data_IF_964658376893
#
_entry.id   IF_964658376893
#
_cell.length_a   1.000
_cell.length_b   1.000
_cell.length_c   1.000
_cell.angle_alpha   90.00
_cell.angle_beta   90.00
_cell.angle_gamma   90.00
#
_symmetry.space_group_name_H-M   'P 1'
#
loop_
_entity.id
_entity.type
_entity.pdbx_description
1 polymer ?
#
# COMPACT_ATOMS: atom_id res chain seq x y z
N UNK A 1 -35.45 12.22 -34.12
CA UNK A 1 -34.20 13.18 -34.29
C UNK A 1 -33.47 11.88 -33.34
N UNK A 2 -31.97 12.34 -34.37
CA UNK A 2 -30.47 11.30 -34.39
C UNK A 2 -30.58 10.51 -33.47
N UNK A 3 -30.42 9.17 -33.97
CA UNK A 3 -29.43 8.13 -32.89
C UNK A 3 -28.39 8.21 -33.74
N UNK A 4 -27.21 9.06 -33.30
CA UNK A 4 -25.76 8.45 -33.49
C UNK A 4 -25.11 8.21 -32.24
N UNK A 5 -24.66 6.23 -32.42
CA UNK A 5 -23.62 6.19 -33.31
C UNK A 5 -22.17 6.63 -31.83
N UNK A 6 -22.43 5.97 -30.97
CA UNK A 6 -20.55 6.73 -30.29
C UNK A 6 -20.19 4.85 -30.10
N UNK A 7 -20.91 3.76 -30.19
CA UNK A 7 -20.63 2.49 -29.52
C UNK A 7 -19.77 1.79 -30.60
N UNK A 8 -19.67 2.30 -31.73
CA UNK A 8 -18.67 1.56 -32.82
C UNK A 8 -17.20 2.26 -32.79
N UNK A 9 -17.01 3.13 -33.16
CA UNK A 9 -15.84 3.81 -32.84
C UNK A 9 -15.03 3.23 -31.23
N UNK A 10 -15.71 3.25 -30.00
CA UNK A 10 -15.03 3.30 -28.67
C UNK A 10 -14.76 1.34 -29.25
N UNK A 11 -16.00 0.50 -29.77
CA UNK A 11 -15.80 -0.74 -29.92
C UNK A 11 -14.60 -0.98 -30.62
N UNK A 12 -14.43 -0.44 -31.96
CA UNK A 12 -13.24 -0.55 -32.39
C UNK A 12 -11.62 -0.33 -32.64
N UNK A 13 -11.29 0.81 -31.35
CA UNK A 13 -10.59 1.35 -30.55
C UNK A 13 -10.22 -0.03 -29.57
N UNK A 14 -10.97 -0.38 -28.85
CA UNK A 14 -10.78 -1.32 -27.67
C UNK A 14 -10.65 -3.02 -28.49
N UNK A 15 -11.22 -3.21 -29.72
CA UNK A 15 -10.92 -4.60 -30.50
C UNK A 15 -9.55 -4.35 -31.46
N UNK A 16 -9.10 -2.94 -31.72
CA UNK A 16 -7.50 -3.07 -32.12
C UNK A 16 -6.69 -2.72 -31.46
N UNK A 17 -7.07 -2.34 -30.11
CA UNK A 17 -5.91 -2.60 -28.73
C UNK A 17 -5.87 -3.54 -28.38
N UNK A 18 -7.03 -5.05 -28.40
CA UNK A 18 -6.96 -6.16 -27.84
C UNK A 18 -6.58 -7.36 -29.12
N UNK A 19 -5.44 -7.01 -30.00
CA UNK A 19 -5.35 -8.02 -31.12
C UNK A 19 -3.99 -8.33 -30.51
N UNK A 20 -4.22 -9.69 -30.08
CA UNK A 20 -3.80 -10.49 -29.11
C UNK A 20 -4.07 -11.80 -28.22
N UNK A 21 -4.72 -11.86 -27.32
CA UNK A 21 -5.64 -12.39 -26.59
C UNK A 21 -6.79 -13.03 -26.24
N UNK A 22 -7.24 -14.13 -26.75
CA UNK A 22 -9.09 -15.00 -27.01
C UNK A 22 -9.19 -15.09 -25.63
N UNK A 23 -8.41 -15.18 -24.64
CA UNK A 23 -9.43 -15.26 -23.04
C UNK A 23 -10.12 -14.10 -22.53
N UNK A 24 -10.07 -12.93 -22.89
CA UNK A 24 -10.72 -11.88 -22.41
C UNK A 24 -12.05 -12.01 -22.99
N UNK A 25 -12.47 -12.47 -24.44
CA UNK A 25 -13.59 -12.20 -25.14
C UNK A 25 -14.89 -13.09 -24.32
N UNK A 26 -13.99 -14.30 -23.93
CA UNK A 26 -15.01 -15.33 -22.66
C UNK A 26 -15.49 -14.73 -21.73
N UNK A 27 -14.93 -13.57 -20.96
CA UNK A 27 -14.92 -13.59 -19.76
C UNK A 27 -16.44 -12.48 -19.71
N UNK A 28 -16.27 -11.63 -20.58
CA UNK A 28 -17.50 -10.52 -21.32
C UNK A 28 -18.82 -11.00 -21.14
N UNK A 29 -19.08 -13.02 -22.14
CA UNK A 29 -20.41 -12.98 -21.64
C UNK A 29 -20.99 -13.70 -20.66
N UNK A 30 -20.07 -14.08 -19.58
CA UNK A 30 -20.26 -14.57 -18.47
C UNK A 30 -20.92 -13.82 -17.30
N UNK A 31 -20.63 -12.74 -17.78
CA UNK A 31 -20.66 -11.60 -16.55
C UNK A 31 -22.39 -11.10 -16.34
N UNK A 32 -23.87 -11.49 -17.36
CA UNK A 32 -24.46 -11.11 -17.24
C UNK A 32 -26.00 -11.11 -16.74
N UNK A 33 -25.76 -11.98 -15.58
CA UNK A 33 -27.02 -12.40 -15.11
C UNK A 33 -26.98 -12.22 -13.28
N UNK A 34 -28.48 -11.49 -12.95
CA UNK A 34 -28.66 -11.18 -11.62
C UNK A 34 -29.20 -12.19 -10.91
N UNK A 35 -29.36 -12.24 -9.51
CA UNK A 35 -30.27 -12.25 -8.39
C UNK A 35 -29.84 -11.75 -7.21
N UNK A 36 -30.83 -11.32 -6.19
CA UNK A 36 -31.33 -10.65 -5.32
C UNK A 36 -31.62 -10.82 -3.39
N UNK A 37 -30.97 -10.31 -2.68
CA UNK A 37 -32.18 -9.87 -1.47
C UNK A 37 -30.68 -10.53 -0.30
N UNK A 38 -31.19 -9.80 0.91
CA UNK A 38 -31.09 -9.36 1.68
C UNK A 38 -31.87 -10.77 2.99
N UNK A 39 -32.04 -10.45 4.17
CA UNK A 39 -31.40 -9.72 5.75
C UNK A 39 -30.95 -9.82 6.99
N UNK A 40 -30.33 -8.94 7.73
CA UNK A 40 -30.92 -8.46 8.83
C UNK A 40 -30.22 -9.26 10.56
N UNK A 41 -30.44 -7.94 11.26
CA UNK A 41 -29.79 -7.55 12.70
C UNK A 41 -28.96 -8.64 13.42
N UNK A 42 -28.36 -8.29 14.67
CA UNK A 42 -28.98 -6.92 15.53
C UNK A 42 -27.63 -6.79 16.49
N UNK A 43 -27.24 -5.69 17.02
CA UNK A 43 -25.99 -5.19 18.12
C UNK A 43 -26.32 -5.57 19.50
N UNK A 44 -25.12 -5.61 20.41
CA UNK A 44 -25.30 -4.95 21.48
C UNK A 44 -23.71 -4.78 22.35
N UNK A 45 -23.87 -3.66 22.59
CA UNK A 45 -23.29 -2.82 23.46
C UNK A 45 -21.71 -3.09 24.72
N UNK A 46 -20.93 -2.07 24.54
CA UNK A 46 -19.50 -1.55 25.17
C UNK A 46 -20.11 -1.89 26.83
N UNK A 47 -19.02 -1.64 27.54
CA UNK A 47 -17.16 -1.10 27.91
C UNK A 47 -16.78 -1.29 29.68
N UNK A 48 -15.97 -1.60 29.63
CA UNK A 48 -15.22 -0.82 31.08
C UNK A 48 -13.82 -0.41 31.16
N UNK A 49 -13.23 -0.11 31.72
CA UNK A 49 -12.10 0.82 31.82
C UNK A 49 -11.21 0.86 32.93
N UNK A 50 -9.99 0.45 33.19
CA UNK A 50 -9.21 0.47 34.15
C UNK A 50 -7.90 1.67 33.51
N UNK A 51 -7.08 2.51 34.83
CA UNK A 51 -5.77 3.32 34.26
C UNK A 51 -4.53 3.13 34.72
N UNK A 52 -3.68 3.33 33.89
CA UNK A 52 -2.60 4.38 33.74
C UNK A 52 -1.56 4.07 35.02
N UNK A 53 -0.12 3.87 34.06
CA UNK A 53 0.81 3.99 35.23
C UNK A 53 2.31 4.61 34.09
N UNK A 54 2.12 6.31 33.93
CA UNK A 54 2.92 6.88 33.19
C UNK A 54 4.56 6.39 33.17
N UNK A 55 5.10 6.16 32.11
CA UNK A 55 6.83 6.84 32.32
C UNK A 55 6.67 7.79 30.64
N UNK A 56 7.26 8.71 30.44
CA UNK A 56 7.56 9.29 29.11
C UNK A 56 9.12 9.08 28.69
N UNK A 57 8.75 8.55 27.66
CA UNK A 57 10.05 7.96 26.67
C UNK A 57 10.98 8.72 26.36
N UNK A 58 12.36 8.79 25.89
CA UNK A 58 13.54 9.57 25.67
C UNK A 58 13.15 9.72 23.88
N UNK A 59 12.90 10.99 23.34
CA UNK A 59 12.98 11.49 21.84
C UNK A 59 14.28 11.00 21.33
N UNK A 60 13.84 9.42 20.57
CA UNK A 60 15.06 8.50 19.49
C UNK A 60 15.61 9.80 18.67
N UNK A 61 16.67 9.96 18.32
CA UNK A 61 16.97 10.71 17.10
C UNK A 61 16.68 9.99 16.10
N UNK A 62 15.84 10.74 15.46
CA UNK A 62 15.63 10.58 13.76
C UNK A 62 15.86 11.23 12.88
N UNK A 63 16.14 10.54 11.75
CA UNK A 63 17.06 11.13 10.65
C UNK A 63 15.87 11.23 9.34
N UNK A 64 16.06 12.27 8.49
CA UNK A 64 14.78 12.62 7.78
C UNK A 64 15.16 11.82 6.55
N UNK A 65 14.13 11.42 5.46
CA UNK A 65 14.29 11.15 4.13
C UNK A 65 12.91 11.45 3.34
N UNK A 66 13.42 12.06 2.57
CA UNK A 66 12.53 13.15 1.93
C UNK A 66 12.05 12.35 0.67
N UNK A 67 10.80 12.84 -0.08
CA UNK A 67 10.65 12.20 -1.33
C UNK A 67 12.06 12.15 -2.55
N UNK A 68 12.18 12.89 -2.55
CA UNK A 68 13.32 13.53 -3.41
C UNK A 68 14.41 12.51 -2.91
N UNK A 69 15.12 12.56 -1.64
CA UNK A 69 15.85 11.69 -1.30
C UNK A 69 15.60 10.06 -1.95
N UNK A 70 14.56 9.94 -1.66
CA UNK A 70 13.87 8.30 -2.03
C UNK A 70 13.79 8.45 -3.55
N UNK A 71 13.60 9.26 -4.15
CA UNK A 71 13.34 9.20 -5.68
C UNK A 71 15.25 9.52 -6.57
N UNK A 72 15.89 10.12 -5.56
CA UNK A 72 17.15 9.68 -5.79
C UNK A 72 17.97 8.43 -5.94
N UNK A 73 17.33 7.69 -4.69
CA UNK A 73 17.75 6.52 -4.26
C UNK A 73 17.25 5.48 -5.15
N UNK A 74 16.50 5.33 -5.50
CA UNK A 74 15.71 4.75 -6.48
C UNK A 74 16.05 5.00 -7.67
N UNK A 75 16.49 5.89 -8.31
CA UNK A 75 17.29 6.66 -9.50
C UNK A 75 18.51 6.12 -9.78
N UNK A 76 18.99 5.68 -8.58
CA UNK A 76 20.86 4.79 -8.46
C UNK A 76 20.49 3.60 -8.33
N UNK A 77 19.56 3.05 -7.57
CA UNK A 77 19.13 1.78 -7.61
C UNK A 77 18.67 1.25 -9.19
N UNK A 78 17.85 2.12 -10.12
CA UNK A 78 17.70 1.40 -11.67
C UNK A 78 18.82 1.52 -12.51
N UNK A 79 19.72 2.90 -12.17
CA UNK A 79 20.70 2.55 -12.67
C UNK A 79 21.69 1.25 -12.61
N UNK A 80 21.85 1.01 -11.32
CA UNK A 80 22.61 -0.19 -10.96
C UNK A 80 22.40 -1.42 -11.29
N UNK A 81 21.12 -1.74 -11.40
CA UNK A 81 19.99 -2.40 -12.03
C UNK A 81 20.12 -3.18 -13.34
N UNK A 82 20.27 -1.64 -14.13
CA UNK A 82 20.42 -1.71 -15.63
C UNK A 82 21.66 -2.00 -16.09
N UNK A 83 22.83 -1.70 -14.79
CA UNK A 83 24.05 -1.73 -15.50
C UNK A 83 24.85 -3.42 -15.03
N UNK A 84 23.66 -4.19 -14.46
CA UNK A 84 24.59 -5.20 -13.86
C UNK A 84 24.05 -6.52 -14.67
N UNK A 85 23.73 -6.36 -16.01
CA UNK A 85 23.30 -7.01 -16.96
C UNK A 85 22.00 -8.44 -16.61
N UNK A 86 21.70 -8.43 -15.09
CA UNK A 86 20.59 -9.33 -14.99
C UNK A 86 19.26 -8.43 -15.82
N UNK A 87 18.82 -10.47 -16.27
CA UNK A 87 17.67 -10.21 -16.61
C UNK A 87 16.80 -10.67 -15.05
N UNK A 88 15.30 -9.18 -15.30
CA UNK A 88 14.60 -9.55 -13.82
C UNK A 88 13.35 -9.90 -14.52
N UNK A 89 12.43 -11.11 -14.33
CA UNK A 89 11.13 -11.55 -15.09
C UNK A 89 10.25 -10.59 -14.47
N UNK A 90 10.39 -10.34 -12.75
CA UNK A 90 9.29 -9.80 -11.94
C UNK A 90 10.29 -9.26 -10.97
N UNK A 91 9.25 -8.22 -9.98
CA UNK A 91 9.51 -7.28 -8.84
C UNK A 91 8.38 -8.43 -7.65
N UNK A 92 9.18 -8.56 -6.70
CA UNK A 92 8.45 -8.74 -5.40
C UNK A 92 9.18 -7.63 -4.31
N UNK A 93 7.85 -7.29 -3.51
CA UNK A 93 7.74 -6.27 -2.76
C UNK A 93 7.21 -6.65 -1.41
N UNK A 94 8.14 -6.83 0.11
CA UNK A 94 6.97 -6.74 1.20
C UNK A 94 5.97 -5.64 1.63
N UNK A 95 5.37 -5.49 1.90
CA UNK A 95 4.57 -4.38 2.12
C UNK A 95 4.88 -4.05 4.02
N UNK A 96 4.35 -2.86 3.94
CA UNK A 96 3.81 -1.77 3.41
C UNK A 96 5.41 -0.81 3.01
N UNK A 97 6.63 -0.76 3.38
CA UNK A 97 7.87 -0.62 2.89
C UNK A 97 8.56 -0.06 2.08
N UNK A 98 8.71 -1.66 1.32
CA UNK A 98 8.86 -1.48 -0.34
C UNK A 98 8.83 -1.01 -1.77
N UNK A 99 7.04 -1.27 -1.15
CA UNK A 99 6.35 -0.49 -2.18
C UNK A 99 6.20 0.56 -2.69
N UNK A 100 6.94 1.74 -2.25
CA UNK A 100 7.15 2.55 -3.06
C UNK A 100 8.24 2.86 -3.78
N UNK A 101 9.47 2.13 -3.60
CA UNK A 101 10.43 1.81 -4.66
C UNK A 101 9.84 0.66 -5.32
N UNK A 102 9.17 -0.35 -5.55
CA UNK A 102 9.04 -1.32 -5.57
C UNK A 102 8.11 -0.53 -7.02
N UNK A 103 7.02 0.34 -7.23
CA UNK A 103 6.70 0.84 -7.98
C UNK A 103 7.39 1.60 -8.82
N UNK A 104 8.27 2.19 -8.00
CA UNK A 104 9.27 3.58 -8.93
C UNK A 104 10.14 2.29 -10.25
N UNK A 105 10.92 1.50 -9.39
CA UNK A 105 11.25 0.52 -10.40
C UNK A 105 10.28 -0.13 -11.61
N UNK A 106 9.23 -0.43 -11.00
CA UNK A 106 8.31 -1.42 -11.94
C UNK A 106 7.87 -0.17 -13.24
N UNK A 107 7.22 0.62 -13.17
CA UNK A 107 7.25 1.42 -14.05
C UNK A 107 8.48 1.99 -15.16
N UNK A 108 9.93 2.00 -14.42
CA UNK A 108 11.16 2.64 -15.45
C UNK A 108 11.69 1.24 -15.94
N UNK A 109 11.56 0.15 -15.44
CA UNK A 109 12.05 -1.30 -16.21
C UNK A 109 11.12 -1.90 -16.93
N UNK A 110 9.55 -1.76 -16.38
CA UNK A 110 8.25 -2.29 -17.44
C UNK A 110 8.02 -4.33 -16.94
N UNK A 111 8.56 -4.34 -15.61
CA UNK A 111 8.21 -5.50 -15.49
C UNK A 111 7.09 -5.55 -14.17
N UNK A 112 6.85 -7.13 -14.22
CA UNK A 112 5.51 -7.01 -13.27
C UNK A 112 5.57 -7.10 -11.67
N UNK A 113 5.07 -6.37 -10.84
CA UNK A 113 5.28 -5.81 -9.34
C UNK A 113 3.97 -7.18 -8.66
N UNK A 114 4.70 -7.71 -7.60
CA UNK A 114 3.67 -8.32 -6.77
C UNK A 114 4.35 -7.72 -5.18
N UNK A 115 3.16 -7.80 -4.57
CA UNK A 115 3.39 -7.21 -2.87
C UNK A 115 3.41 -8.63 -2.21
N UNK A 116 3.96 -8.68 -1.32
CA UNK A 116 3.68 -9.50 -0.38
C UNK A 116 3.82 -9.24 1.05
N UNK A 117 2.66 -9.37 2.03
CA UNK A 117 2.16 -8.84 3.44
C UNK A 117 2.71 -9.83 3.97
N UNK A 118 3.75 -9.39 5.27
CA UNK A 118 4.95 -10.12 6.31
C UNK A 118 4.35 -9.16 7.97
N UNK A 119 3.96 -9.99 8.51
CA UNK A 119 3.67 -9.60 9.72
C UNK A 119 4.96 -10.01 10.54
N UNK A 120 5.29 -8.96 11.70
CA UNK A 120 6.67 -9.38 12.15
C UNK A 120 6.73 -9.24 13.91
N UNK A 121 5.77 -8.46 14.20
CA UNK A 121 5.15 -7.95 15.70
C UNK A 121 3.96 -8.83 15.64
N UNK A 122 3.49 -9.34 16.72
CA UNK A 122 2.62 -10.01 17.50
C UNK A 122 1.26 -8.57 17.70
N UNK A 123 1.74 -7.13 18.23
CA UNK A 123 1.39 -6.22 18.54
C UNK A 123 2.28 -5.47 17.62
N UNK A 124 1.89 -4.14 17.68
CA UNK A 124 2.29 -2.42 17.22
C UNK A 124 3.21 -2.19 18.49
N UNK A 125 3.39 -2.40 19.40
CA UNK A 125 4.07 -2.23 21.06
C UNK A 125 5.43 -2.51 20.76
N UNK A 126 5.65 -3.70 19.90
CA UNK A 126 7.03 -3.72 19.02
C UNK A 126 7.37 -5.32 19.82
N UNK A 127 6.45 -5.70 20.13
CA UNK A 127 6.34 -7.49 20.43
C UNK A 127 6.67 -8.45 19.40
N UNK A 128 7.69 -8.63 19.31
CA UNK A 128 8.39 -9.36 18.10
C UNK A 128 7.81 -10.57 17.58
N UNK A 129 7.38 -11.05 16.88
CA UNK A 129 7.12 -12.46 16.61
C UNK A 129 8.40 -13.89 16.32
N UNK A 130 8.62 -14.36 17.31
CA UNK A 130 9.65 -15.30 17.25
C UNK A 130 10.11 -15.57 15.46
N UNK A 131 8.68 -15.68 14.63
CA UNK A 131 9.26 -15.92 13.47
C UNK A 131 8.36 -15.15 12.63
N UNK A 132 8.51 -14.04 11.42
CA UNK A 132 7.79 -13.92 11.02
C UNK A 132 6.72 -14.32 9.92
N UNK A 133 5.52 -14.03 10.11
CA UNK A 133 4.36 -14.52 9.20
C UNK A 133 3.80 -14.06 8.36
N UNK A 134 3.50 -14.80 7.00
CA UNK A 134 2.69 -14.21 5.75
C UNK A 134 1.11 -13.73 6.15
N UNK A 135 1.00 -12.37 6.29
CA UNK A 135 -0.27 -11.98 6.29
C UNK A 135 -1.37 -11.44 5.12
N UNK A 136 -0.25 -11.95 4.12
CA UNK A 136 -0.45 -11.50 2.82
C UNK A 136 0.33 -12.36 1.54
N UNK A 137 0.33 -13.71 1.85
CA UNK A 137 0.73 -14.74 0.70
C UNK A 137 0.75 -14.33 -0.77
N UNK A 138 1.73 -14.57 -1.76
CA UNK A 138 1.26 -14.37 -3.21
C UNK A 138 0.49 -15.37 -3.66
N UNK A 139 -1.16 -15.01 -4.52
CA UNK A 139 -1.99 -15.75 -4.81
C UNK A 139 -1.31 -16.68 -5.86
N UNK A 140 -1.67 -17.95 -5.93
CA UNK A 140 -1.62 -19.22 -6.52
C UNK A 140 -1.76 -19.23 -8.40
N UNK A 141 -2.20 -18.05 -8.77
CA UNK A 141 -2.32 -17.81 -10.22
C UNK A 141 -0.80 -16.93 -10.48
N UNK A 142 -0.20 -16.66 -9.35
CA UNK A 142 1.69 -15.91 -9.71
C UNK A 142 2.56 -17.23 -10.08
N UNK A 143 2.86 -16.91 -10.75
CA UNK A 143 3.41 -18.20 -11.17
C UNK A 143 5.14 -17.16 -11.63
N UNK A 144 5.91 -17.91 -10.44
CA UNK A 144 7.27 -17.31 -10.56
C UNK A 144 8.49 -18.42 -10.76
N UNK A 145 7.76 -19.91 -11.15
CA UNK A 145 9.02 -21.12 -11.10
C UNK A 145 9.78 -20.61 -11.86
N UNK A 146 11.15 -21.01 -12.22
CA UNK A 146 12.17 -20.73 -12.84
C UNK A 146 12.35 -19.43 -13.63
N UNK A 147 11.69 -18.32 -12.64
CA UNK A 147 11.51 -16.94 -13.18
C UNK A 147 12.77 -15.99 -11.89
N UNK A 148 13.52 -14.78 -12.62
CA UNK A 148 14.38 -14.30 -12.19
C UNK A 148 14.04 -13.36 -11.34
N UNK A 149 13.74 -13.00 -9.91
CA UNK A 149 13.14 -12.29 -9.24
C UNK A 149 13.69 -10.47 -8.46
N UNK A 150 13.45 -9.68 -8.45
CA UNK A 150 14.27 -8.84 -7.93
C UNK A 150 13.24 -8.25 -6.77
N UNK A 151 13.84 -8.71 -5.81
CA UNK A 151 13.18 -8.50 -4.23
C UNK A 151 13.37 -7.21 -3.93
N UNK A 152 12.43 -5.99 -3.61
CA UNK A 152 12.27 -4.73 -3.12
C UNK A 152 12.08 -4.41 -2.40
N UNK A 153 12.87 -3.58 -1.67
CA UNK A 153 12.45 -2.94 0.48
C UNK A 153 12.64 -1.67 0.58
N UNK A 154 12.50 -0.86 1.67
CA UNK A 154 12.70 0.41 2.30
C UNK A 154 14.54 0.22 2.46
N UNK A 155 14.52 -0.72 3.47
CA UNK A 155 15.32 -1.05 4.46
C UNK A 155 16.12 -2.39 4.86
N UNK A 156 17.13 -2.64 4.25
CA UNK A 156 18.02 -3.52 5.24
C UNK A 156 18.78 -3.66 6.20
N UNK A 157 17.84 -3.76 7.24
CA UNK A 157 18.68 -3.51 8.56
C UNK A 157 18.57 -5.34 9.19
N UNK A 158 18.20 -5.54 9.98
CA UNK A 158 18.75 -6.83 10.56
C UNK A 158 18.78 -8.37 9.17
N UNK A 159 18.16 -7.97 8.21
CA UNK A 159 17.97 -9.21 7.32
C UNK A 159 16.62 -9.80 7.28
N UNK A 160 15.90 -10.37 8.94
CA UNK A 160 15.06 -11.52 9.21
C UNK A 160 14.24 -11.08 7.92
N UNK A 161 13.25 -9.83 7.86
CA UNK A 161 12.27 -10.23 6.77
C UNK A 161 12.70 -10.45 4.99
N UNK A 162 13.82 -10.02 4.93
CA UNK A 162 14.32 -10.35 3.63
C UNK A 162 14.93 -11.93 2.87
N UNK A 163 15.01 -12.21 4.29
CA UNK A 163 15.67 -14.17 4.70
C UNK A 163 14.44 -14.49 4.43
N UNK A 164 13.53 -14.22 5.10
CA UNK A 164 11.89 -14.78 5.33
C UNK A 164 11.28 -14.72 3.87
N UNK A 165 11.29 -13.76 3.64
CA UNK A 165 10.77 -13.59 2.02
C UNK A 165 11.61 -14.58 0.90
N UNK A 166 12.40 -14.06 0.81
CA UNK A 166 13.76 -14.99 0.19
C UNK A 166 13.64 -16.78 0.52
N UNK A 167 13.34 -16.75 1.43
CA UNK A 167 13.06 -18.46 1.71
C UNK A 167 11.70 -18.93 1.43
N UNK A 168 10.86 -18.27 1.54
CA UNK A 168 9.37 -18.41 0.68
C UNK A 168 9.37 -18.14 -0.89
N UNK A 169 10.28 -17.51 -1.61
CA UNK A 169 9.79 -17.40 -3.01
C UNK A 169 10.68 -18.60 -3.21
N UNK A 170 11.85 -19.06 -2.72
CA UNK A 170 12.72 -20.46 -3.32
C UNK A 170 11.87 -21.68 -2.71
N UNK A 171 11.06 -21.66 -1.72
CA UNK A 171 10.71 -22.90 -1.14
C UNK A 171 9.03 -23.33 -1.99
N UNK A 172 8.27 -22.20 -1.64
CA UNK A 172 6.85 -22.26 -2.24
C UNK A 172 6.66 -21.49 -3.64
N UNK A 173 7.14 -20.46 -4.18
CA UNK A 173 7.46 -20.21 -5.63
C UNK A 173 8.42 -21.07 -6.89
N UNK A 174 9.70 -21.29 -6.21
CA UNK A 174 10.54 -22.11 -7.09
C UNK A 174 11.32 -21.03 -7.90
N UNK A 175 11.46 -20.16 -7.57
CA UNK A 175 11.85 -18.89 -8.32
C UNK A 175 13.56 -19.64 -8.68
N UNK A 176 14.23 -19.02 -9.79
CA UNK A 176 15.46 -19.68 -9.97
C UNK A 176 16.28 -18.57 -9.34
N UNK A 177 16.52 -17.51 -9.80
CA UNK A 177 17.68 -16.32 -9.27
C UNK A 177 16.69 -15.25 -8.03
N UNK A 178 17.32 -14.86 -7.15
CA UNK A 178 16.96 -13.29 -6.26
C UNK A 178 17.88 -12.80 -6.28
N UNK A 179 17.65 -11.46 -6.69
CA UNK A 179 18.39 -10.13 -6.51
C UNK A 179 17.82 -9.17 -5.41
N UNK A 180 18.27 -8.82 -4.81
CA UNK A 180 17.82 -7.58 -3.77
C UNK A 180 18.38 -6.39 -4.22
N UNK A 181 17.15 -5.48 -3.94
CA UNK A 181 17.29 -3.98 -3.86
C UNK A 181 16.95 -3.27 -3.03
N UNK A 182 17.85 -2.75 -2.13
CA UNK A 182 17.16 -2.27 -0.90
C UNK A 182 17.58 -0.09 -0.99
N UNK A 183 16.36 0.45 -0.58
CA UNK A 183 16.69 1.74 -0.75
C UNK A 183 18.29 2.33 0.20
N UNK A 184 18.15 1.83 1.73
CA UNK A 184 19.22 2.26 2.47
C UNK A 184 19.44 0.73 3.15
N UNK A 185 20.93 0.63 3.73
CA UNK A 185 21.07 -0.71 4.61
C UNK A 185 22.12 -0.36 5.57
N UNK A 186 21.49 -0.31 6.57
CA UNK A 186 21.96 -0.81 8.15
C UNK A 186 23.22 -1.17 8.22
N UNK A 187 24.28 -0.95 9.03
CA UNK A 187 25.61 -1.80 10.03
C UNK A 187 25.09 -3.22 10.40
N UNK A 188 25.80 -3.75 10.15
CA UNK A 188 25.04 -5.02 10.99
C UNK A 188 23.93 -6.12 10.42
N UNK A 189 23.51 -5.38 9.04
CA UNK A 189 22.46 -6.60 8.18
C UNK A 189 23.45 -7.39 8.07
N UNK A 190 22.92 -9.00 8.76
CA UNK A 190 22.67 -10.08 8.37
C UNK A 190 22.26 -10.95 7.75
N UNK A 191 22.30 -11.45 6.34
CA UNK A 191 21.16 -12.37 5.90
C UNK A 191 21.17 -13.65 6.16
N UNK A 192 22.17 -13.98 6.89
CA UNK A 192 22.53 -15.21 7.37
C UNK A 192 22.58 -16.25 6.12
N UNK A 193 22.06 -17.68 6.53
CA UNK A 193 22.12 -18.57 5.16
C UNK A 193 21.41 -18.11 3.93
N UNK A 194 21.19 -16.71 3.30
CA UNK A 194 19.90 -16.38 2.59
C UNK A 194 20.98 -16.80 1.43
N UNK A 195 20.54 -16.41 0.42
CA UNK A 195 21.69 -16.23 -0.82
C UNK A 195 20.96 -15.19 -1.86
N UNK A 196 21.25 -14.27 -1.65
CA UNK A 196 21.06 -13.18 -3.08
C UNK A 196 22.12 -13.47 -4.06
N UNK A 197 21.83 -13.57 -5.46
CA UNK A 197 22.56 -13.35 -6.30
C UNK A 197 23.06 -12.26 -6.49
N UNK A 198 22.76 -11.08 -6.25
CA UNK A 198 22.84 -10.07 -5.93
C UNK A 198 22.45 -8.95 -5.19
N UNK A 199 23.08 -8.07 -4.93
CA UNK A 199 22.63 -7.04 -3.61
C UNK A 199 22.85 -5.78 -4.53
N UNK A 200 21.58 -4.86 -4.45
CA UNK A 200 21.91 -3.60 -4.70
C UNK A 200 21.25 -2.76 -3.73
N UNK A 201 22.50 -1.61 -3.28
CA UNK A 201 21.61 -0.52 -2.52
C UNK A 201 22.06 0.65 -2.57
N UNK A 202 20.98 1.49 -2.84
CA UNK A 202 21.27 3.00 -2.63
C UNK A 202 21.92 3.42 -2.35
N UNK A 203 22.07 3.27 -0.73
CA UNK A 203 23.06 3.83 0.16
C UNK A 203 22.83 3.07 1.72
N UNK A 204 24.29 3.42 2.06
CA UNK A 204 24.51 2.75 3.18
C UNK A 204 24.58 3.39 4.19
N UNK A 205 23.92 3.36 5.20
CA UNK A 205 23.35 4.43 6.68
C UNK A 205 23.62 4.02 7.71
N UNK A 206 23.93 4.98 9.26
CA UNK A 206 24.36 4.49 9.92
C UNK A 206 22.77 3.90 10.73
N UNK A 207 23.43 3.36 11.65
CA UNK A 207 21.97 2.54 12.64
C UNK A 207 21.12 3.85 13.66
N UNK A 208 20.83 4.47 13.15
CA UNK A 208 19.91 5.42 13.37
C UNK A 208 18.31 5.64 12.75
N UNK A 209 17.07 5.81 13.35
CA UNK A 209 16.32 5.97 12.71
C UNK A 209 15.79 6.42 11.74
N UNK A 210 15.75 6.03 10.25
CA UNK A 210 15.67 6.36 9.20
C UNK A 210 13.77 6.95 9.08
N UNK A 211 13.30 7.94 9.06
CA UNK A 211 12.33 8.67 9.24
C UNK A 211 11.84 9.05 7.88
N UNK A 212 11.14 7.97 7.16
CA UNK A 212 10.80 8.52 5.44
C UNK A 212 9.41 9.49 4.79
N UNK A 213 9.53 9.97 4.37
CA UNK A 213 8.58 11.09 3.99
C UNK A 213 7.26 10.60 4.13
N UNK A 214 6.68 9.38 3.40
CA UNK A 214 5.54 8.65 3.48
C UNK A 214 4.79 8.46 5.21
N UNK A 215 5.76 9.16 5.87
CA UNK A 215 5.63 8.97 7.35
C UNK A 215 5.34 10.07 8.28
N UNK A 216 5.81 11.04 7.90
CA UNK A 216 6.30 12.37 8.44
C UNK A 216 4.90 12.81 8.69
N UNK A 217 4.53 13.85 9.67
CA UNK A 217 3.49 14.29 9.76
C UNK A 217 3.61 16.25 9.95
N UNK A 218 2.61 16.43 9.18
CA UNK A 218 2.46 18.00 8.86
C UNK A 218 3.74 18.79 9.87
N UNK A 219 4.61 19.75 9.34
CA UNK A 219 5.63 20.34 9.66
C UNK A 219 6.78 19.51 10.47
N UNK A 220 6.96 18.31 10.90
CA UNK A 220 7.81 17.43 11.18
C UNK A 220 8.90 17.72 10.89
N UNK A 221 9.30 18.23 9.38
CA UNK A 221 10.33 18.27 8.47
C UNK A 221 9.99 19.37 7.65
N UNK A 222 10.87 20.80 7.69
CA UNK A 222 10.62 21.04 6.45
C UNK A 222 11.63 21.09 5.26
N UNK A 223 10.51 20.62 3.95
CA UNK A 223 11.56 19.79 3.28
C UNK A 223 12.06 21.44 2.36
N UNK A 224 13.01 21.66 1.68
CA UNK A 224 13.56 22.57 1.16
C UNK A 224 12.69 22.41 -0.11
N UNK A 225 11.66 23.47 -0.67
CA UNK A 225 10.55 23.18 -1.26
C UNK A 225 11.81 22.60 -2.99
N UNK A 226 10.99 21.40 -3.72
CA UNK A 226 11.02 21.15 -5.18
C UNK A 226 9.63 21.29 -5.13
N UNK A 227 9.09 22.66 -5.32
CA UNK A 227 8.58 23.55 -6.17
C UNK A 227 8.37 22.11 -7.56
N UNK A 228 7.17 21.54 -7.94
CA UNK A 228 7.17 21.26 -9.05
C UNK A 228 6.73 21.87 -10.36
N UNK A 229 7.79 22.49 -10.74
CA UNK A 229 7.89 23.32 -12.38
C UNK A 229 7.70 22.20 -13.25
N UNK A 230 6.59 22.33 -13.37
CA UNK A 230 5.84 21.10 -14.33
C UNK A 230 4.89 21.68 -15.25
N UNK A 231 5.01 21.79 -16.23
CA UNK A 231 4.09 22.64 -17.38
C UNK A 231 2.86 22.08 -17.86
N UNK A 232 2.35 20.87 -17.11
CA UNK A 232 1.21 20.23 -17.38
C UNK A 232 0.04 21.15 -16.65
N UNK A 233 -0.96 21.47 -17.38
CA UNK A 233 -1.58 22.06 -16.86
C UNK A 233 -3.26 21.10 -16.03
N UNK A 234 -2.57 20.31 -15.06
CA UNK A 234 -2.91 19.77 -13.98
C UNK A 234 -2.60 20.50 -12.59
N UNK A 235 -3.48 20.38 -11.55
CA UNK A 235 -3.28 20.91 -10.45
C UNK A 235 -2.73 19.90 -9.74
N UNK A 236 -1.02 20.16 -9.54
CA UNK A 236 -0.26 19.28 -8.26
C UNK A 236 -0.18 19.70 -7.24
N UNK A 237 -0.66 18.17 -6.07
CA UNK A 237 -1.04 18.87 -4.57
C UNK A 237 0.25 18.52 -3.98
N UNK A 238 0.88 19.20 -3.35
CA UNK A 238 2.60 18.97 -2.39
C UNK A 238 1.77 18.03 -1.37
N UNK A 239 2.61 17.45 -1.14
CA UNK A 239 2.73 16.20 0.05
C UNK A 239 2.29 16.99 1.12
N UNK A 240 2.69 18.11 1.84
CA UNK A 240 2.38 19.05 2.91
C UNK A 240 0.89 19.03 2.77
N UNK A 241 -0.07 19.32 1.75
CA UNK A 241 -1.33 19.56 1.39
C UNK A 241 -2.19 18.08 1.66
N UNK A 242 -1.45 17.31 1.10
CA UNK A 242 -2.54 16.19 1.40
C UNK A 242 -2.33 15.69 2.66
N UNK A 243 -0.94 15.80 3.38
CA UNK A 243 -0.76 15.53 4.68
C UNK A 243 -1.59 16.77 5.72
N UNK A 244 -1.57 18.08 5.73
CA UNK A 244 -2.99 18.95 6.03
C UNK A 244 -4.42 18.32 5.78
N UNK A 245 -4.94 18.06 4.60
CA UNK A 245 -5.88 16.82 4.38
C UNK A 245 -6.36 16.25 5.67
N UNK A 246 -6.01 14.77 5.16
CA UNK A 246 -5.69 13.57 5.92
C UNK A 246 -5.15 13.99 7.20
N UNK A 247 -4.75 15.25 8.08
CA UNK A 247 -4.82 15.27 9.40
C UNK A 247 -6.24 16.18 9.87
N UNK A 248 -6.61 16.79 9.27
CA UNK A 248 -8.21 17.58 9.55
C UNK A 248 -9.36 16.69 9.64
N UNK A 249 -8.97 15.53 8.67
CA UNK A 249 -9.63 14.20 8.59
C UNK A 249 -9.89 13.55 9.79
N UNK A 250 -8.67 13.51 10.60
CA UNK A 250 -8.25 12.97 11.87
C UNK A 250 -9.42 13.04 12.77
N UNK A 251 -9.99 14.26 13.29
CA UNK A 251 -10.98 14.12 14.22
C UNK A 251 -12.18 13.73 13.82
N UNK A 252 -12.64 13.50 12.69
CA UNK A 252 -13.68 13.35 11.83
C UNK A 252 -13.56 11.71 12.06
N UNK A 253 -12.66 11.61 11.38
CA UNK A 253 -12.54 9.49 11.83
C UNK A 253 -12.12 9.38 13.54
N UNK A 254 -12.64 9.94 14.44
CA UNK A 254 -12.16 9.29 15.59
C UNK A 254 -14.13 9.40 16.37
N UNK A 255 -14.64 10.72 15.97
CA UNK A 255 -15.87 10.77 16.14
C UNK A 255 -16.92 10.32 15.55
N UNK A 256 -17.23 9.93 14.32
CA UNK A 256 -17.72 9.04 13.55
C UNK A 256 -17.31 7.25 13.88
N UNK A 257 -16.29 6.97 13.37
CA UNK A 257 -15.42 5.62 13.40
C UNK A 257 -15.20 4.93 14.44
N UNK A 258 -14.59 6.15 15.78
CA UNK A 258 -13.96 5.35 16.99
C UNK A 258 -12.60 5.34 16.57
N UNK A 259 -11.98 4.00 17.93
CA UNK A 259 -11.02 3.90 17.51
C UNK A 259 -10.67 3.04 15.96
N UNK A 260 -9.96 2.81 15.28
CA UNK A 260 -9.13 2.33 13.78
C UNK A 260 -8.36 1.45 14.35
N UNK A 261 -8.49 -0.12 14.23
CA UNK A 261 -8.00 -1.55 14.85
C UNK A 261 -6.62 -1.50 13.61
N UNK A 262 -6.97 -1.26 11.68
CA UNK A 262 -6.37 -1.85 10.86
C UNK A 262 -6.58 -0.85 9.93
N UNK A 263 -5.90 -0.79 8.83
CA UNK A 263 -5.95 0.09 7.67
C UNK A 263 -5.64 -0.70 6.63
N UNK A 264 -6.97 -0.68 5.61
CA UNK A 264 -6.47 -1.40 4.24
C UNK A 264 -6.58 -0.29 3.34
N UNK A 265 -5.20 -0.06 2.48
CA UNK A 265 -5.15 0.17 1.55
C UNK A 265 -5.32 -0.19 0.19
N UNK A 266 -5.91 0.70 -0.31
CA UNK A 266 -6.50 0.22 -1.48
C UNK A 266 -5.62 0.61 -2.63
N UNK A 267 -4.92 -0.82 -3.39
CA UNK A 267 -4.01 -0.45 -4.82
C UNK A 267 -2.90 0.18 -4.34
N UNK A 268 -1.79 0.02 -5.33
CA UNK A 268 -0.68 1.17 -4.81
C UNK A 268 -0.71 2.66 -4.11
N UNK A 269 -1.95 3.05 -5.00
CA UNK A 269 -2.03 4.47 -4.72
C UNK A 269 -2.98 4.97 -3.30
N UNK A 270 -3.41 4.04 -2.74
CA UNK A 270 -3.93 4.14 -0.92
C UNK A 270 -3.01 3.39 -0.13
N UNK A 271 -1.52 2.60 -0.58
CA UNK A 271 -0.79 2.60 0.41
C UNK A 271 -0.35 3.53 0.98
N UNK A 272 0.25 4.54 0.12
CA UNK A 272 0.72 5.79 0.37
C UNK A 272 -0.23 6.73 1.53
N UNK A 273 -1.74 6.87 1.01
CA UNK A 273 -2.66 7.02 1.73
C UNK A 273 -2.81 6.48 2.94
N UNK A 274 -2.54 5.43 3.13
CA UNK A 274 -2.81 4.09 4.62
C UNK A 274 -1.54 4.51 4.90
N UNK A 275 -0.26 4.44 4.96
CA UNK A 275 0.69 4.77 5.88
C UNK A 275 0.72 6.42 6.44
N UNK A 276 0.37 7.36 5.73
CA UNK A 276 0.02 8.42 6.18
C UNK A 276 -1.19 8.51 7.27
N UNK A 277 -2.11 7.96 7.08
CA UNK A 277 -3.48 7.46 7.98
C UNK A 277 -2.61 6.79 9.42
N UNK A 278 -2.26 5.73 8.68
CA UNK A 278 -1.43 5.36 10.39
C UNK A 278 -0.62 6.51 10.74
N UNK A 279 0.47 6.94 10.82
CA UNK A 279 0.59 7.83 11.55
C UNK A 279 0.39 8.84 11.85
N UNK A 280 -0.72 9.41 11.32
CA UNK A 280 -1.58 10.58 11.80
C UNK A 280 -2.66 10.17 12.84
N UNK A 281 -3.14 8.72 12.71
CA UNK A 281 -4.06 8.13 13.81
C UNK A 281 -3.07 6.94 14.59
N UNK A 282 -2.00 7.18 14.93
CA UNK A 282 -1.33 6.65 15.78
C UNK A 282 -1.15 7.51 17.05
N UNK A 283 -1.06 8.37 16.34
CA UNK A 283 -0.75 9.91 17.41
C UNK A 283 -1.41 9.89 18.92
N UNK A 284 -2.52 9.63 18.76
CA UNK A 284 -3.79 9.08 19.89
C UNK A 284 -3.54 8.24 20.19
N UNK A 285 -3.05 6.96 19.24
CA UNK A 285 -3.59 5.37 19.80
C UNK A 285 -2.07 5.24 20.47
N UNK A 286 -2.02 4.82 21.37
CA UNK A 286 -0.77 4.19 22.34
C UNK A 286 -0.80 2.28 21.58
N UNK A 287 -1.52 2.08 20.87
CA UNK A 287 -1.45 0.71 20.16
C UNK A 287 -1.08 0.51 19.06
N UNK A 288 -0.85 1.58 18.09
CA UNK A 288 -0.44 1.55 16.51
C UNK A 288 -1.25 1.44 15.30
N UNK A 289 -1.14 1.14 14.38
CA UNK A 289 -2.40 0.58 13.52
C UNK A 289 -1.48 0.11 12.19
N UNK A 290 -1.93 -1.96 12.06
CA UNK A 290 -1.25 -2.20 10.89
C UNK A 290 -2.09 -1.69 9.62
N UNK A 291 -0.93 -1.52 8.51
CA UNK A 291 -1.63 -1.16 7.41
C UNK A 291 -1.38 -2.39 6.39
N UNK A 292 -2.48 -2.98 5.84
CA UNK A 292 -2.85 -4.07 4.94
C UNK A 292 -2.73 -3.33 3.56
N UNK A 293 -2.31 -3.96 2.34
CA UNK A 293 -2.75 -4.05 1.08
C UNK A 293 -3.98 -4.91 0.73
N UNK A 294 -5.11 -4.29 -0.61
CA UNK A 294 -5.55 -5.01 -0.95
C UNK A 294 -5.88 -4.57 -2.38
N UNK A 295 -5.19 -5.39 -3.22
CA UNK A 295 -5.23 -5.12 -5.08
C UNK A 295 -6.49 -5.57 -5.78
N UNK A 296 -6.81 -4.26 -6.33
CA UNK A 296 -8.48 -4.95 -7.04
C UNK A 296 -8.30 -4.31 -8.73
N UNK A 297 -8.69 -5.05 -9.58
CA UNK A 297 -8.90 -4.59 -11.04
C UNK A 297 -10.59 -4.09 -11.13
N UNK A 298 -10.97 -2.81 -11.06
CA UNK A 298 -12.50 -2.86 -11.04
C UNK A 298 -12.39 -2.94 -9.84
N UNK A 299 -13.54 -3.47 -9.79
CA UNK A 299 -14.53 -3.99 -8.57
C UNK A 299 -13.88 -5.72 -8.25
N UNK A 300 -13.28 -6.09 -8.89
CA UNK A 300 -12.48 -7.73 -8.79
C UNK A 300 -11.58 -7.50 -8.11
N UNK A 301 -11.68 -8.66 -6.70
CA UNK A 301 -10.47 -8.65 -5.82
C UNK A 301 -9.47 -9.38 -6.84
N UNK A 302 -8.31 -8.95 -6.66
CA UNK A 302 -7.19 -9.31 -6.93
C UNK A 302 -6.03 -10.07 -6.07
N UNK A 303 -5.94 -9.76 -5.20
CA UNK A 303 -4.90 -9.91 -3.62
C UNK A 303 -5.78 -9.74 -2.50
N UNK A 304 -5.77 -10.12 -1.37
CA UNK A 304 -6.28 -9.51 0.17
C UNK A 304 -5.73 -9.65 1.06
N UNK A 305 -5.33 -9.19 2.02
CA UNK A 305 -4.68 -10.08 3.21
C UNK A 305 -5.31 -11.18 3.59
N UNK A 306 -4.90 -11.80 4.46
CA UNK A 306 -5.69 -12.88 5.27
C UNK A 306 -6.78 -12.87 5.54
N UNK A 307 -8.05 -13.35 5.88
CA UNK A 307 -9.27 -13.09 6.43
C UNK A 307 -8.94 -12.80 7.95
N UNK A 308 -8.22 -13.77 8.51
CA UNK A 308 -7.97 -13.61 9.75
C UNK A 308 -7.14 -12.50 10.77
N UNK A 309 -6.78 -12.26 9.60
CA UNK A 309 -6.14 -10.51 10.40
C UNK A 309 -6.69 -9.22 10.57
N UNK A 310 -7.81 -9.38 9.22
CA UNK A 310 -9.24 -8.41 9.67
C UNK A 310 -10.44 -8.87 10.56
N UNK A 311 -10.69 -9.93 10.49
CA UNK A 311 -11.99 -10.33 11.34
C UNK A 311 -11.55 -9.31 12.81
N UNK A 312 -13.00 -9.51 13.67
CA UNK A 312 -13.10 -8.61 14.73
C UNK A 312 -12.90 -7.07 14.49
N UNK A 313 -11.37 -6.67 13.81
CA UNK A 313 -11.05 -5.03 13.74
C UNK A 313 -12.22 -4.32 13.17
N UNK A 314 -12.14 -2.93 13.16
CA UNK A 314 -12.93 -1.57 12.75
C UNK A 314 -11.76 -1.25 11.97
N UNK A 315 -11.71 -1.36 10.41
CA UNK A 315 -10.92 -0.99 9.23
C UNK A 315 -11.00 0.26 8.64
N UNK A 316 -9.99 1.17 8.46
CA UNK A 316 -10.46 2.12 7.90
C UNK A 316 -9.80 1.95 6.19
N UNK A 317 -10.73 1.46 5.38
CA UNK A 317 -10.22 1.54 4.18
C UNK A 317 -9.77 2.75 3.47
N UNK A 318 -8.48 2.57 2.95
CA UNK A 318 -8.04 3.53 2.19
C UNK A 318 -7.52 3.73 1.07
N UNK A 319 -8.04 4.63 0.26
CA UNK A 319 -7.73 4.67 -1.23
C UNK A 319 -7.14 6.19 -1.31
N UNK A 320 -6.50 6.48 -2.68
CA UNK A 320 -6.54 7.59 -3.03
C UNK A 320 -7.76 8.31 -3.52
N UNK A 321 -8.32 7.83 -4.43
CA UNK A 321 -9.51 7.97 -5.06
C UNK A 321 -10.93 7.36 -4.83
N UNK A 322 -12.51 8.04 -4.81
CA UNK A 322 -13.78 7.17 -4.85
C UNK A 322 -13.66 6.32 -6.19
N UNK A 323 -13.45 5.36 -6.28
CA UNK A 323 -13.86 4.59 -7.36
C UNK A 323 -14.28 3.25 -7.47
N UNK A 324 -14.51 2.04 -8.55
CA UNK A 324 -14.61 0.79 -8.84
C UNK A 324 -13.99 0.14 -7.73
N UNK A 325 -12.64 0.13 -7.54
CA UNK A 325 -11.90 -0.95 -6.41
C UNK A 325 -12.19 -0.48 -5.04
N UNK A 326 -12.42 0.51 -4.64
CA UNK A 326 -13.24 1.02 -3.28
C UNK A 326 -14.67 0.61 -3.09
N UNK A 327 -15.34 0.65 -4.15
CA UNK A 327 -16.60 -0.06 -4.08
C UNK A 327 -16.30 -1.64 -4.09
N UNK A 328 -15.58 -2.40 -4.76
CA UNK A 328 -14.98 -3.39 -4.84
C UNK A 328 -14.67 -4.01 -3.27
N UNK A 329 -13.32 -3.27 -2.54
CA UNK A 329 -13.33 -3.63 -0.83
C UNK A 329 -14.27 -3.04 -0.30
N UNK A 330 -15.47 -2.60 -0.55
CA UNK A 330 -16.87 -2.44 0.31
C UNK A 330 -17.01 -3.82 0.05
N UNK A 331 -17.83 -3.80 -0.67
CA UNK A 331 -18.25 -5.25 -0.78
C UNK A 331 -17.64 -6.73 -0.66
N UNK A 332 -16.50 -6.46 -0.68
CA UNK A 332 -15.72 -7.82 -0.27
C UNK A 332 -15.22 -7.69 1.49
N UNK A 333 -15.56 -6.71 1.86
CA UNK A 333 -15.59 -6.70 3.45
C UNK A 333 -16.83 -6.84 4.24
N UNK A 334 -18.58 -6.48 3.42
CA UNK A 334 -19.19 -6.30 4.01
C UNK A 334 -20.09 -8.01 4.28
N UNK A 335 -19.50 -8.43 3.04
CA UNK A 335 -20.23 -10.17 2.46
C UNK A 335 -18.97 -10.58 3.54
N UNK A 336 -18.18 -10.42 4.31
CA UNK A 336 -17.53 -11.18 5.44
C UNK A 336 -17.34 -10.81 6.75
N UNK A 337 -18.96 -9.43 7.07
CA UNK A 337 -19.14 -9.01 7.82
C UNK A 337 -18.22 -8.22 8.48
N UNK A 338 -17.10 -7.55 8.11
CA UNK A 338 -15.81 -6.95 8.78
C UNK A 338 -16.18 -5.59 8.43
N UNK A 339 -16.21 -4.94 9.53
CA UNK A 339 -16.64 -3.36 10.11
C UNK A 339 -15.78 -2.84 9.77
N UNK A 340 -16.14 -1.62 9.20
CA UNK A 340 -14.72 -0.76 7.88
C UNK A 340 -15.77 0.32 7.99
N UNK A 341 -14.53 1.47 7.71
CA UNK A 341 -14.94 2.88 7.41
C UNK A 341 -13.90 3.15 6.24
N UNK A 342 -14.81 4.22 5.38
CA UNK A 342 -13.67 4.86 4.21
C UNK A 342 -13.13 5.42 4.24
N UNK A 343 -11.71 5.95 3.94
CA UNK A 343 -11.30 7.10 3.63
C UNK A 343 -10.60 7.56 2.59
N UNK A 344 -11.09 8.57 1.23
CA UNK A 344 -10.03 9.04 0.15
C UNK A 344 -9.57 10.25 0.21
N UNK A 345 -8.52 10.47 -0.11
CA UNK A 345 -7.59 11.91 0.03
C UNK A 345 -7.96 12.91 -1.73
N UNK A 346 -8.49 11.89 -2.09
CA UNK A 346 -8.72 12.86 -3.68
C UNK A 346 -10.74 12.22 -4.35
N UNK A 347 -10.86 13.37 -5.31
CA UNK A 347 -12.24 13.11 -5.58
C UNK A 347 -13.04 11.93 -6.07
N UNK A 348 -13.94 12.20 -5.68
CA UNK A 348 -15.26 11.32 -6.54
C UNK A 348 -16.44 11.28 -5.85
N UNK A 349 -17.71 11.91 -6.06
CA UNK A 349 -18.86 11.30 -4.81
C UNK A 349 -19.38 9.97 -5.14
N UNK A 350 -19.01 8.99 -4.13
CA UNK A 350 -20.13 7.93 -3.91
C UNK A 350 -20.78 8.42 -2.79
N UNK A 351 -22.01 7.94 -2.68
CA UNK A 351 -22.88 8.26 -1.32
C UNK A 351 -22.66 7.22 -0.66
N UNK A 352 -21.80 6.91 0.70
CA UNK A 352 -22.15 5.96 2.13
C UNK A 352 -21.84 6.93 3.27
N UNK A 353 -22.84 6.84 4.06
CA UNK A 353 -23.07 7.51 5.25
C UNK A 353 -21.37 7.74 6.18
N UNK A 354 -20.43 6.53 5.54
CA UNK A 354 -19.51 6.64 6.48
C UNK A 354 -17.76 6.80 5.55
N UNK A 355 -18.30 7.40 4.51
CA UNK A 355 -16.81 7.96 3.92
C UNK A 355 -16.48 9.19 3.87
N UNK A 356 -15.34 9.19 4.42
CA UNK A 356 -15.00 10.55 4.51
C UNK A 356 -13.98 10.88 3.40
N UNK A 357 -14.09 12.24 3.41
CA UNK A 357 -13.80 12.21 1.74
C UNK A 357 -13.18 14.09 2.11
N UNK A 358 -11.64 13.45 1.74
CA UNK A 358 -10.66 15.00 1.45
C UNK A 358 -10.73 15.90 0.42
N UNK A 359 -11.41 16.57 0.14
CA UNK A 359 -11.90 17.38 -1.58
C UNK A 359 -10.59 18.56 -1.93
N UNK A 360 -10.34 19.12 -2.55
CA UNK A 360 -10.00 20.00 -3.47
C UNK A 360 -11.20 20.74 -3.81
N UNK A 361 -11.12 22.14 -3.71
CA UNK A 361 -12.01 22.79 -4.55
C UNK A 361 -11.32 24.12 -4.57
N UNK A 362 -11.04 24.79 -6.10
CA UNK A 362 -10.35 25.81 -5.83
C UNK A 362 -9.40 26.29 -5.12
N UNK A 363 -8.27 25.45 -5.09
CA UNK A 363 -7.11 25.30 -4.21
C UNK A 363 -7.60 25.15 -2.60
N UNK A 364 -8.58 25.27 -2.35
CA UNK A 364 -9.01 25.08 -0.76
C UNK A 364 -9.42 23.64 -0.75
N UNK A 365 -8.85 23.49 1.09
CA UNK A 365 -9.55 22.20 1.33
C UNK A 365 -10.92 21.77 1.78
N UNK A 366 -11.67 21.22 1.57
CA UNK A 366 -13.19 20.78 1.92
C UNK A 366 -13.05 18.99 2.24
N UNK A 367 -13.59 19.03 3.54
CA UNK A 367 -13.71 17.68 3.74
C UNK A 367 -15.34 17.37 4.19
N UNK A 368 -15.60 16.54 3.05
CA UNK A 368 -17.39 15.52 3.48
C UNK A 368 -17.61 14.22 4.12
#
# INVERSE_FOLDING_TARGET
>A
MRRHKLSAFLQLAIAAELNGNPIQAATYYAMHRKIDRRPHMRSVTRAGSIPGTDTIPQRVRKVPCSFQDIRNLCAELQRQIRSSSVSIDAIVTPTAGGYFPAAYLQSRLNIPLYAIGVQRYFDHKGTRLPTPVLNQPLENYVILTDRNVLLVDDLAHRGNTLRFVEQYLRKEKRVRDIYLAVLQQKPGCDFGDSRFDQTFVGEHVEDVWTRFAWDWLPGEFTVRDVTPRYKSGYDYYSYEQVQNIAWDMKNEIKERAGSIDAILAVGPQGLLAGRLFRTILSEDHQDGIDVYAAMFYGERLIQAPCEDVLVGKNILVVNSQVDESLRGTHNYLIRRGIKHNTAALFSGAYGSETTFIGRFINRDIVIE
#
